data_IF_375813523573
#
_entry.id   IF_375813523573
#
_cell.length_a   1.000
_cell.length_b   1.000
_cell.length_c   1.000
_cell.angle_alpha   90.00
_cell.angle_beta   90.00
_cell.angle_gamma   90.00
#
_symmetry.space_group_name_H-M   'P 1'
#
loop_
_entity.id
_entity.type
_entity.pdbx_description
1 polymer ?
#
# COMPACT_ATOMS: atom_id res chain seq x y z
N UNK A 1 38.06 -100.34 -52.67
CA UNK A 1 37.64 -102.10 -52.33
C UNK A 1 36.54 -102.28 -53.93
N UNK A 2 37.08 -102.99 -54.93
CA UNK A 2 36.88 -102.26 -56.10
C UNK A 2 36.48 -103.47 -57.02
N UNK A 3 35.54 -103.42 -58.03
CA UNK A 3 35.15 -103.62 -59.03
C UNK A 3 36.04 -103.35 -59.76
N UNK A 4 36.90 -104.09 -60.38
CA UNK A 4 37.88 -103.52 -61.55
C UNK A 4 37.29 -103.79 -63.06
N UNK A 5 36.90 -102.50 -63.38
CA UNK A 5 36.43 -102.10 -64.73
C UNK A 5 37.16 -101.75 -65.57
N UNK A 6 38.26 -102.28 -66.03
CA UNK A 6 39.45 -102.14 -67.39
C UNK A 6 39.27 -102.45 -68.30
N UNK A 7 38.75 -101.68 -69.37
CA UNK A 7 38.45 -102.39 -70.70
C UNK A 7 40.26 -102.63 -71.78
N UNK A 8 40.44 -103.59 -72.16
CA UNK A 8 41.51 -103.48 -73.00
C UNK A 8 40.97 -103.06 -74.60
N UNK A 9 41.73 -101.56 -75.31
CA UNK A 9 41.86 -100.98 -76.39
C UNK A 9 41.89 -102.39 -77.38
N UNK A 10 41.27 -102.38 -78.48
CA UNK A 10 41.54 -103.56 -79.60
C UNK A 10 42.60 -103.57 -80.53
N UNK A 11 43.33 -101.99 -80.16
CA UNK A 11 44.16 -101.87 -81.46
C UNK A 11 45.63 -101.08 -80.92
N UNK A 12 45.71 -100.65 -79.96
CA UNK A 12 46.33 -100.83 -78.89
C UNK A 12 46.99 -101.46 -77.44
N UNK A 13 47.22 -102.11 -77.14
CA UNK A 13 46.94 -102.81 -75.99
C UNK A 13 47.35 -102.19 -74.86
N UNK A 14 46.74 -101.12 -74.60
CA UNK A 14 46.80 -100.19 -72.93
C UNK A 14 45.07 -100.62 -72.66
N UNK A 15 45.52 -100.17 -71.55
CA UNK A 15 44.28 -101.06 -70.11
C UNK A 15 44.03 -99.17 -69.64
N UNK A 16 42.67 -99.25 -70.14
CA UNK A 16 41.70 -98.06 -69.89
C UNK A 16 41.06 -98.56 -68.63
N UNK A 17 40.99 -97.57 -67.52
CA UNK A 17 40.34 -97.45 -66.81
C UNK A 17 38.86 -96.70 -66.47
N UNK A 18 37.86 -97.32 -67.01
CA UNK A 18 36.84 -96.48 -66.78
C UNK A 18 35.81 -95.87 -65.66
N UNK A 19 36.39 -96.20 -64.57
CA UNK A 19 36.44 -95.24 -63.57
C UNK A 19 36.76 -93.70 -63.38
N UNK A 20 38.11 -93.75 -64.39
CA UNK A 20 38.82 -92.59 -64.44
C UNK A 20 37.90 -91.92 -64.85
N UNK A 21 37.44 -92.51 -66.31
CA UNK A 21 36.99 -91.71 -67.15
C UNK A 21 35.95 -91.08 -66.73
N UNK A 22 34.88 -91.98 -66.25
CA UNK A 22 33.40 -91.37 -65.32
C UNK A 22 33.45 -90.71 -64.46
N UNK A 23 34.57 -90.86 -63.66
CA UNK A 23 35.15 -89.39 -62.81
C UNK A 23 35.34 -88.24 -63.16
N UNK A 24 36.25 -87.77 -64.29
CA UNK A 24 36.20 -87.29 -65.19
C UNK A 24 35.51 -86.46 -65.77
N UNK A 25 34.34 -87.05 -66.52
CA UNK A 25 33.03 -86.70 -66.66
C UNK A 25 32.42 -86.61 -65.73
N UNK A 26 31.89 -87.02 -64.69
CA UNK A 26 31.36 -86.25 -63.11
C UNK A 26 31.58 -85.23 -63.20
N UNK A 27 33.50 -85.05 -62.71
CA UNK A 27 33.64 -83.66 -62.42
C UNK A 27 33.81 -82.82 -63.35
N UNK A 28 33.89 -82.90 -64.54
CA UNK A 28 33.46 -81.88 -65.25
C UNK A 28 31.96 -81.30 -65.66
N UNK A 29 31.07 -82.47 -65.34
CA UNK A 29 30.10 -81.79 -65.35
C UNK A 29 29.01 -81.04 -64.02
N UNK A 30 29.88 -80.90 -63.20
CA UNK A 30 30.26 -80.52 -61.37
C UNK A 30 30.45 -79.71 -62.08
N UNK A 31 31.57 -79.46 -62.75
CA UNK A 31 32.58 -78.18 -62.99
C UNK A 31 31.67 -77.49 -63.50
N UNK A 32 30.72 -77.72 -64.67
CA UNK A 32 30.18 -76.66 -65.19
C UNK A 32 28.93 -76.50 -65.07
N UNK A 33 27.93 -77.42 -64.18
CA UNK A 33 27.07 -77.46 -63.33
C UNK A 33 27.26 -76.17 -61.86
N UNK A 34 28.48 -76.11 -61.07
CA UNK A 34 28.67 -75.11 -60.57
C UNK A 34 29.35 -73.52 -61.15
N UNK A 35 29.59 -74.05 -62.06
CA UNK A 35 30.21 -72.80 -63.25
C UNK A 35 28.73 -71.65 -63.47
N UNK A 36 28.08 -72.61 -63.93
CA UNK A 36 26.26 -72.11 -64.19
C UNK A 36 25.80 -71.66 -63.30
N UNK A 37 25.86 -72.14 -61.79
CA UNK A 37 25.19 -71.67 -60.56
C UNK A 37 25.63 -70.47 -60.33
N UNK A 38 26.77 -70.30 -60.36
CA UNK A 38 27.63 -69.38 -59.61
C UNK A 38 26.96 -68.09 -60.79
N UNK A 39 26.99 -68.24 -62.25
CA UNK A 39 26.61 -67.23 -63.06
C UNK A 39 25.06 -66.58 -63.26
N UNK A 40 24.51 -67.81 -62.66
CA UNK A 40 22.74 -67.68 -62.22
C UNK A 40 22.95 -66.37 -60.88
N UNK A 41 23.82 -67.14 -60.23
CA UNK A 41 23.43 -65.98 -58.56
C UNK A 41 24.50 -64.94 -58.73
N UNK A 42 25.78 -64.46 -59.81
CA UNK A 42 26.06 -63.36 -60.76
C UNK A 42 25.45 -62.62 -60.67
N UNK A 43 24.63 -62.82 -61.76
CA UNK A 43 23.13 -62.49 -62.00
C UNK A 43 22.38 -61.78 -61.83
N UNK A 44 21.77 -62.47 -60.59
CA UNK A 44 20.62 -62.30 -59.33
C UNK A 44 21.57 -61.01 -59.04
N UNK A 45 22.20 -61.13 -58.11
CA UNK A 45 23.26 -60.30 -58.01
C UNK A 45 23.08 -58.79 -58.64
N UNK A 46 23.56 -58.76 -59.34
CA UNK A 46 23.58 -57.52 -59.98
C UNK A 46 22.41 -57.45 -60.60
N UNK A 47 21.18 -57.94 -60.77
CA UNK A 47 19.82 -57.66 -60.61
C UNK A 47 19.23 -56.91 -59.13
N UNK A 48 19.43 -57.55 -58.25
CA UNK A 48 18.92 -56.86 -57.19
C UNK A 48 19.91 -55.40 -57.09
N UNK A 49 21.06 -55.36 -57.35
CA UNK A 49 22.16 -53.87 -57.09
C UNK A 49 21.40 -52.87 -57.86
N UNK A 50 20.85 -53.46 -58.97
CA UNK A 50 20.33 -52.25 -59.70
C UNK A 50 18.90 -51.56 -58.85
N UNK A 51 17.98 -52.66 -58.38
CA UNK A 51 16.90 -52.46 -58.05
C UNK A 51 17.30 -51.66 -56.48
N UNK A 52 18.00 -52.08 -56.29
CA UNK A 52 18.62 -51.02 -54.76
C UNK A 52 18.77 -49.82 -54.85
N UNK A 53 19.69 -50.20 -56.08
CA UNK A 53 19.80 -48.49 -56.73
C UNK A 53 18.89 -47.60 -57.18
N UNK A 54 17.85 -47.84 -57.77
CA UNK A 54 16.35 -47.26 -58.08
C UNK A 54 15.77 -46.87 -56.67
N UNK A 55 15.87 -47.20 -56.05
CA UNK A 55 15.02 -47.63 -54.81
C UNK A 55 15.84 -46.43 -53.86
N UNK A 56 17.30 -46.49 -54.26
CA UNK A 56 18.34 -45.09 -53.14
C UNK A 56 17.79 -44.31 -53.84
N UNK A 57 17.77 -44.54 -55.03
CA UNK A 57 17.26 -42.99 -55.92
C UNK A 57 16.23 -42.34 -55.54
N UNK A 58 15.10 -43.19 -56.02
CA UNK A 58 13.92 -42.64 -55.68
C UNK A 58 13.74 -42.11 -54.45
N UNK A 59 14.37 -42.44 -53.00
CA UNK A 59 14.33 -42.33 -51.81
C UNK A 59 15.43 -41.15 -51.66
N UNK A 60 16.02 -40.29 -52.21
CA UNK A 60 16.81 -39.54 -52.53
C UNK A 60 15.98 -37.93 -53.17
N UNK A 61 15.26 -38.41 -54.18
CA UNK A 61 14.33 -37.82 -54.67
C UNK A 61 13.16 -37.22 -53.46
N UNK A 62 12.54 -38.41 -52.93
CA UNK A 62 11.41 -37.89 -51.76
C UNK A 62 11.96 -37.21 -50.75
N UNK A 63 13.40 -37.16 -50.50
CA UNK A 63 13.66 -36.61 -49.28
C UNK A 63 14.02 -35.02 -49.63
N UNK A 64 14.42 -34.80 -51.00
CA UNK A 64 14.90 -33.27 -51.90
C UNK A 64 13.29 -32.87 -51.50
N UNK A 65 12.22 -33.39 -51.87
CA UNK A 65 11.05 -33.08 -52.46
C UNK A 65 10.20 -32.63 -51.19
N UNK A 66 10.35 -33.57 -50.12
CA UNK A 66 10.01 -33.24 -48.57
C UNK A 66 10.68 -32.14 -47.93
N UNK A 67 12.08 -31.82 -48.21
CA UNK A 67 12.77 -30.60 -47.70
C UNK A 67 12.37 -29.66 -48.58
N UNK A 68 12.05 -29.62 -49.93
CA UNK A 68 11.48 -28.24 -50.85
C UNK A 68 10.45 -28.20 -50.29
N UNK A 69 9.73 -28.74 -49.57
CA UNK A 69 7.80 -29.05 -49.23
C UNK A 69 7.71 -27.52 -48.04
N UNK A 70 8.58 -28.63 -46.92
CA UNK A 70 9.05 -28.22 -45.54
C UNK A 70 9.73 -26.61 -45.48
N UNK A 71 10.39 -25.97 -46.94
CA UNK A 71 10.95 -24.99 -46.58
C UNK A 71 9.87 -24.25 -47.38
N UNK A 72 9.14 -24.51 -47.88
CA UNK A 72 7.92 -23.66 -48.79
C UNK A 72 6.76 -23.12 -47.60
N UNK A 73 6.62 -24.59 -46.77
CA UNK A 73 4.95 -24.29 -45.99
C UNK A 73 6.09 -23.21 -44.59
N UNK A 74 7.05 -23.25 -44.28
CA UNK A 74 7.87 -22.91 -43.59
C UNK A 74 7.95 -21.21 -43.62
N UNK A 75 8.30 -20.43 -44.86
CA UNK A 75 8.33 -19.24 -45.29
C UNK A 75 6.76 -18.91 -45.71
N UNK A 76 5.90 -19.66 -46.12
CA UNK A 76 4.33 -19.50 -46.19
C UNK A 76 3.99 -18.92 -44.61
N UNK A 77 4.17 -20.14 -43.16
CA UNK A 77 4.23 -20.16 -42.11
C UNK A 77 4.65 -18.39 -41.17
N UNK A 78 5.57 -18.10 -41.74
CA UNK A 78 6.16 -17.27 -41.57
C UNK A 78 5.75 -15.80 -42.43
N UNK A 79 5.41 -16.17 -43.29
CA UNK A 79 4.54 -14.75 -43.74
C UNK A 79 3.02 -14.72 -42.84
N UNK A 80 2.37 -15.79 -43.06
CA UNK A 80 0.89 -15.70 -42.25
C UNK A 80 0.63 -15.34 -40.52
N UNK A 81 1.88 -15.99 -40.52
CA UNK A 81 2.17 -15.34 -39.06
C UNK A 81 2.76 -14.03 -38.67
N UNK A 82 3.68 -13.21 -39.79
CA UNK A 82 4.12 -11.93 -39.52
C UNK A 82 2.62 -10.79 -39.74
N UNK A 83 1.88 -11.36 -40.90
CA UNK A 83 0.52 -10.59 -41.19
C UNK A 83 -0.71 -10.52 -40.09
N UNK A 84 -0.69 -11.82 -39.45
CA UNK A 84 -1.28 -11.86 -38.13
C UNK A 84 -0.80 -11.26 -36.82
N UNK A 85 0.67 -11.05 -36.48
CA UNK A 85 0.39 -10.17 -35.59
C UNK A 85 0.84 -8.74 -35.67
N UNK A 86 0.91 -8.30 -37.29
CA UNK A 86 0.55 -6.78 -37.46
C UNK A 86 -1.09 -6.44 -37.68
N UNK A 87 -2.15 -7.28 -37.82
CA UNK A 87 -3.17 -7.17 -37.51
C UNK A 87 -3.80 -7.13 -36.06
N UNK A 88 -3.16 -7.93 -35.64
CA UNK A 88 -3.15 -8.03 -33.87
C UNK A 88 -2.89 -6.58 -33.13
N UNK A 89 -0.90 -6.16 -33.40
CA UNK A 89 -0.95 -5.37 -32.72
C UNK A 89 -1.39 -4.05 -33.26
N UNK A 90 -2.50 -4.28 -34.48
CA UNK A 90 -2.96 -2.60 -35.11
C UNK A 90 -4.20 -2.37 -34.39
N UNK A 91 -5.01 -3.50 -33.97
CA UNK A 91 -5.98 -3.59 -33.13
C UNK A 91 -6.09 -3.12 -31.65
N UNK A 92 -4.71 -3.78 -31.16
CA UNK A 92 -4.43 -3.26 -29.88
C UNK A 92 -3.87 -2.10 -29.88
N UNK A 93 -3.36 -1.77 -30.47
CA UNK A 93 -2.89 -0.04 -30.51
C UNK A 93 -4.51 0.69 -30.57
N UNK A 94 -5.29 0.25 -31.81
CA UNK A 94 -6.96 1.29 -31.73
C UNK A 94 -7.79 0.77 -30.50
N UNK A 95 -7.73 0.00 -29.81
CA UNK A 95 -8.15 -0.31 -28.44
C UNK A 95 -7.31 0.77 -27.61
N UNK A 96 -6.16 0.74 -27.30
CA UNK A 96 -5.24 1.36 -26.19
C UNK A 96 -5.60 2.95 -26.73
N UNK A 97 -5.73 3.50 -27.72
CA UNK A 97 -5.61 4.75 -28.13
C UNK A 97 -7.26 5.07 -27.71
N UNK A 98 -7.96 4.10 -28.32
CA UNK A 98 -9.69 4.23 -27.81
C UNK A 98 -9.69 4.45 -26.40
N UNK A 99 -9.57 3.39 -25.27
CA UNK A 99 -9.18 3.99 -23.70
C UNK A 99 -8.05 4.88 -23.14
N UNK A 100 -7.48 5.14 -23.58
CA UNK A 100 -6.50 6.24 -23.48
C UNK A 100 -7.13 7.95 -23.77
N UNK A 101 -8.30 7.76 -24.60
CA UNK A 101 -9.12 8.92 -24.94
C UNK A 101 -10.18 9.01 -24.09
N UNK A 102 -10.96 7.87 -24.07
CA UNK A 102 -12.23 7.52 -22.36
C UNK A 102 -11.68 8.37 -21.37
N UNK A 103 -10.31 7.70 -21.06
CA UNK A 103 -9.68 8.08 -19.71
C UNK A 103 -9.60 9.99 -19.68
N UNK A 104 -8.67 10.02 -20.92
CA UNK A 104 -8.61 11.47 -20.95
C UNK A 104 -9.63 12.41 -21.07
N UNK A 105 -10.79 11.88 -21.52
CA UNK A 105 -12.14 13.21 -21.65
C UNK A 105 -12.83 12.53 -20.27
N UNK A 106 -13.06 11.41 -19.67
CA UNK A 106 -13.11 11.80 -18.38
C UNK A 106 -12.62 12.70 -17.12
N UNK A 107 -11.02 12.56 -17.25
CA UNK A 107 -10.01 13.45 -16.64
C UNK A 107 -10.40 15.04 -17.04
N UNK A 108 -10.48 14.94 -18.22
CA UNK A 108 -10.45 16.46 -18.05
C UNK A 108 -12.60 16.62 -18.31
N UNK A 109 -13.21 15.96 -18.06
CA UNK A 109 -14.71 16.35 -17.69
C UNK A 109 -14.84 16.72 -15.55
N UNK A 110 -14.13 15.88 -15.25
CA UNK A 110 -13.88 15.94 -13.42
C UNK A 110 -12.91 17.06 -13.20
N UNK A 111 -11.58 17.62 -14.25
CA UNK A 111 -11.28 18.56 -13.84
C UNK A 111 -12.14 20.04 -13.87
N UNK A 112 -12.74 19.61 -15.26
CA UNK A 112 -13.44 20.74 -15.20
C UNK A 112 -14.19 21.50 -14.30
N UNK A 113 -15.46 19.79 -13.80
CA UNK A 113 -16.51 20.06 -12.99
C UNK A 113 -15.88 20.27 -11.24
N UNK A 114 -14.34 20.15 -11.02
CA UNK A 114 -13.62 20.75 -10.13
C UNK A 114 -13.24 22.63 -10.44
N UNK A 115 -13.23 22.48 -11.69
CA UNK A 115 -12.89 24.31 -11.52
C UNK A 115 -13.82 25.29 -11.38
N UNK A 116 -14.95 24.18 -11.93
CA UNK A 116 -16.04 25.28 -12.06
C UNK A 116 -16.95 25.11 -10.66
N UNK A 117 -16.90 24.19 -9.86
CA UNK A 117 -16.70 24.29 -8.49
C UNK A 117 -15.81 25.24 -7.63
N UNK A 118 -14.62 24.80 -7.48
CA UNK A 118 -13.74 26.27 -6.89
C UNK A 118 -14.11 27.49 -7.61
N UNK A 119 -14.28 27.63 -8.43
CA UNK A 119 -14.86 29.20 -9.37
C UNK A 119 -16.15 29.76 -8.25
N UNK A 120 -16.73 28.66 -8.37
CA UNK A 120 -18.08 28.87 -7.97
C UNK A 120 -17.98 29.44 -6.20
N UNK A 121 -17.01 28.54 -5.17
CA UNK A 121 -16.51 28.98 -3.92
C UNK A 121 -16.23 30.11 -4.13
N UNK A 122 -15.26 30.39 -5.01
CA UNK A 122 -14.20 31.20 -4.83
C UNK A 122 -15.45 32.99 -4.96
N UNK A 123 -16.41 32.86 -6.05
CA UNK A 123 -17.32 34.18 -5.89
C UNK A 123 -18.02 34.09 -4.67
N UNK A 124 -18.66 32.79 -4.19
CA UNK A 124 -19.43 33.06 -2.81
C UNK A 124 -18.19 33.69 -1.44
N UNK A 125 -16.91 33.17 -1.69
CA UNK A 125 -16.52 33.70 -0.72
C UNK A 125 -15.88 35.37 -0.78
N UNK A 126 -16.32 35.78 -2.14
CA UNK A 126 -15.61 37.49 -2.50
C UNK A 126 -16.98 37.96 -2.08
N UNK A 127 -18.18 37.36 -2.41
CA UNK A 127 -19.61 38.26 -2.06
C UNK A 127 -19.68 38.45 -0.07
N UNK A 128 -19.25 36.99 0.18
CA UNK A 128 -19.51 37.13 1.97
C UNK A 128 -18.54 37.96 2.23
N UNK A 129 -17.33 37.92 1.99
CA UNK A 129 -15.89 38.95 2.48
C UNK A 129 -16.50 40.40 2.42
N UNK A 130 -17.13 41.11 1.03
CA UNK A 130 -17.86 41.81 0.67
C UNK A 130 -19.26 42.56 1.72
N UNK A 131 -20.19 41.42 1.86
CA UNK A 131 -20.57 41.75 3.26
C UNK A 131 -20.07 42.00 4.54
N UNK A 132 -19.25 40.96 5.01
CA UNK A 132 -18.40 41.25 5.77
C UNK A 132 -17.86 42.85 5.98
N UNK A 133 -17.03 43.43 4.88
CA UNK A 133 -16.90 43.98 4.99
C UNK A 133 -17.67 45.56 5.10
N UNK A 134 -19.03 45.59 4.35
CA UNK A 134 -19.96 46.34 4.80
C UNK A 134 -20.66 46.07 6.17
N UNK A 135 -20.99 45.34 6.79
CA UNK A 135 -21.62 45.19 8.34
C UNK A 135 -20.30 45.50 9.04
N UNK A 136 -19.01 45.44 9.06
CA UNK A 136 -18.24 46.06 9.34
C UNK A 136 -18.10 47.62 9.26
N UNK A 137 -18.23 48.07 8.22
CA UNK A 137 -18.23 49.79 8.47
C UNK A 137 -19.68 50.20 9.17
N UNK A 138 -20.80 49.30 9.03
CA UNK A 138 -22.10 49.71 8.97
C UNK A 138 -22.17 49.88 10.79
N UNK A 139 -21.07 48.82 11.51
CA UNK A 139 -21.17 48.54 13.09
C UNK A 139 -20.31 49.82 13.32
N UNK A 140 -19.49 50.30 12.76
CA UNK A 140 -18.06 51.20 13.24
C UNK A 140 -19.15 52.52 13.36
N UNK A 141 -20.26 52.75 11.97
CA UNK A 141 -21.03 53.96 12.02
C UNK A 141 -21.95 54.10 12.99
N UNK A 142 -22.38 52.91 13.38
CA UNK A 142 -23.45 52.82 14.52
C UNK A 142 -22.81 53.19 15.88
N UNK A 143 -21.26 52.19 15.90
CA UNK A 143 -20.63 52.66 17.21
C UNK A 143 -20.35 53.85 17.64
N UNK A 144 -19.81 54.65 16.47
CA UNK A 144 -19.51 56.36 16.44
C UNK A 144 -20.77 56.82 16.79
N UNK A 145 -21.75 56.22 16.50
CA UNK A 145 -23.34 57.38 16.26
C UNK A 145 -24.00 57.40 17.58
N UNK A 146 -23.61 56.00 18.68
CA UNK A 146 -23.62 56.32 19.80
C UNK A 146 -23.04 56.58 20.84
N UNK A 147 -21.74 56.44 20.66
CA UNK A 147 -20.79 57.16 21.13
C UNK A 147 -21.14 58.94 21.29
N UNK A 148 -21.41 59.26 20.00
CA UNK A 148 -21.50 60.83 20.21
C UNK A 148 -22.75 60.69 20.95
N UNK A 149 -23.69 60.06 21.05
CA UNK A 149 -25.42 60.27 21.44
C UNK A 149 -24.75 60.09 22.67
N UNK A 150 -23.80 59.11 23.62
CA UNK A 150 -23.65 59.08 24.91
C UNK A 150 -23.06 59.58 25.34
N UNK A 151 -22.27 60.53 24.70
CA UNK A 151 -21.29 61.88 24.76
C UNK A 151 -22.34 62.90 25.24
N UNK A 152 -23.06 63.48 24.16
CA UNK A 152 -24.35 64.27 24.20
C UNK A 152 -24.95 64.24 25.53
N UNK A 153 -25.60 63.01 25.88
CA UNK A 153 -26.01 62.48 26.84
C UNK A 153 -25.67 63.00 27.86
N UNK A 154 -24.04 62.53 28.39
CA UNK A 154 -23.62 62.68 29.36
C UNK A 154 -23.51 64.38 29.86
N UNK A 155 -23.00 64.74 28.29
CA UNK A 155 -22.85 66.52 28.81
C UNK A 155 -23.86 66.87 29.48
N UNK A 156 -25.10 66.73 28.62
CA UNK A 156 -26.26 67.45 29.35
C UNK A 156 -26.44 67.09 30.64
N UNK A 157 -26.53 66.01 31.24
CA UNK A 157 -25.99 65.64 32.63
C UNK A 157 -25.22 65.83 33.34
N UNK A 158 -24.05 66.25 33.22
CA UNK A 158 -22.91 67.18 33.65
C UNK A 158 -23.56 68.53 33.98
N UNK A 159 -23.77 69.44 32.73
CA UNK A 159 -24.28 70.37 33.05
C UNK A 159 -25.47 70.73 33.70
N UNK A 160 -26.73 69.49 33.86
CA UNK A 160 -27.18 69.68 35.02
C UNK A 160 -26.85 69.59 36.46
N UNK A 161 -26.03 68.61 36.63
CA UNK A 161 -25.30 68.30 37.94
C UNK A 161 -24.59 69.21 38.15
N UNK A 162 -23.42 69.70 37.31
CA UNK A 162 -22.80 71.10 37.52
C UNK A 162 -23.89 72.30 37.72
N UNK A 163 -25.02 72.42 37.07
CA UNK A 163 -26.26 73.42 37.82
C UNK A 163 -26.39 73.31 39.14
N UNK A 164 -26.80 72.08 39.20
CA UNK A 164 -27.53 71.73 40.65
C UNK A 164 -26.24 71.85 42.22
N UNK A 165 -24.73 71.32 41.59
CA UNK A 165 -23.52 71.46 42.31
C UNK A 165 -23.43 73.04 42.34
N UNK A 166 -23.47 73.95 41.43
CA UNK A 166 -23.21 75.48 41.88
C UNK A 166 -24.32 76.15 42.96
N UNK A 167 -25.51 75.25 42.72
CA UNK A 167 -26.69 76.34 43.63
C UNK A 167 -26.27 75.36 45.50
N UNK A 168 -25.84 74.12 45.14
CA UNK A 168 -25.69 73.52 46.24
C UNK A 168 -24.35 74.01 47.22
N UNK A 169 -23.15 74.37 46.22
CA UNK A 169 -22.10 74.98 46.61
C UNK A 169 -22.09 76.35 47.46
N UNK A 170 -22.84 77.03 46.28
CA UNK A 170 -23.43 78.36 47.08
C UNK A 170 -24.38 78.38 48.47
N UNK A 171 -25.10 77.63 49.00
CA UNK A 171 -25.79 76.97 50.18
C UNK A 171 -24.70 76.68 51.07
N UNK A 172 -23.97 75.81 50.70
CA UNK A 172 -22.93 74.78 52.01
C UNK A 172 -21.83 76.33 52.04
N UNK A 173 -21.53 76.92 51.19
CA UNK A 173 -20.12 77.33 51.65
C UNK A 173 -19.90 78.54 52.93
N UNK A 174 -21.09 78.77 53.42
CA UNK A 174 -21.62 79.64 54.75
C UNK A 174 -21.73 79.27 55.79
N UNK A 175 -21.26 77.72 55.63
CA UNK A 175 -21.46 76.84 57.04
C UNK A 175 -20.63 75.45 57.58
N UNK A 176 -19.48 75.31 56.44
CA UNK A 176 -18.91 74.57 56.12
C UNK A 176 -17.14 74.38 55.75
N UNK A 177 -16.79 76.19 56.24
CA UNK A 177 -15.55 76.23 56.34
C UNK A 177 -14.54 76.17 58.00
N UNK A 178 -15.42 75.67 58.52
CA UNK A 178 -14.93 75.24 60.11
C UNK A 178 -14.97 73.62 60.91
N UNK A 179 -15.30 72.92 60.17
CA UNK A 179 -15.60 71.69 60.52
C UNK A 179 -15.12 70.46 59.84
N UNK A 180 -14.29 70.66 58.07
CA UNK A 180 -13.49 69.68 57.45
C UNK A 180 -12.29 69.66 57.68
N UNK A 181 -11.59 70.18 58.58
CA UNK A 181 -10.36 69.76 58.63
C UNK A 181 -9.71 68.41 59.59
N UNK A 182 -10.69 68.18 60.09
CA UNK A 182 -10.52 66.84 61.11
C UNK A 182 -11.19 65.49 60.59
N UNK A 183 -11.67 65.53 59.38
CA UNK A 183 -12.15 64.32 58.87
C UNK A 183 -11.02 63.21 57.99
N UNK A 184 -9.91 63.93 57.31
CA UNK A 184 -9.33 63.37 56.40
C UNK A 184 -8.27 62.26 56.62
N UNK A 185 -8.02 62.01 58.24
CA UNK A 185 -7.38 60.95 58.90
C UNK A 185 -7.38 59.59 59.16
N UNK A 186 -9.22 59.50 58.95
CA UNK A 186 -9.26 57.96 59.80
C UNK A 186 -10.05 56.98 58.11
N UNK A 187 -9.47 57.42 56.85
CA UNK A 187 -10.00 56.64 56.17
C UNK A 187 -8.87 56.37 55.12
N UNK A 188 -7.58 56.42 56.17
CA UNK A 188 -6.40 55.97 55.58
C UNK A 188 -5.75 54.35 56.00
N UNK A 189 -6.90 53.43 57.06
CA UNK A 189 -6.76 52.63 58.03
C UNK A 189 -7.80 51.34 57.82
N UNK A 190 -8.93 51.35 56.46
CA UNK A 190 -9.18 49.97 55.82
C UNK A 190 -9.16 49.71 54.24
N UNK A 191 -8.31 49.76 53.93
CA UNK A 191 -7.83 49.18 52.60
C UNK A 191 -6.70 48.06 53.19
N UNK A 192 -6.48 47.08 53.77
CA UNK A 192 -6.02 45.98 53.35
C UNK A 192 -7.03 44.87 54.36
N UNK A 193 -8.32 44.31 53.47
CA UNK A 193 -8.16 42.89 53.84
C UNK A 193 -9.93 42.51 53.08
N UNK A 194 -9.59 42.64 52.05
CA UNK A 194 -10.37 41.82 50.61
C UNK A 194 -10.19 42.68 49.47
N UNK A 195 -9.49 42.06 48.92
CA UNK A 195 -9.45 40.27 48.23
C UNK A 195 -8.33 39.83 47.43
N UNK A 196 -7.71 38.87 48.47
CA UNK A 196 -7.33 37.39 48.49
C UNK A 196 -8.26 36.90 47.31
N UNK A 197 -8.48 36.74 46.04
CA UNK A 197 -8.47 36.09 44.74
C UNK A 197 -8.09 36.55 43.38
N UNK A 198 -7.50 36.40 43.05
CA UNK A 198 -6.46 36.34 41.57
C UNK A 198 -5.18 35.09 41.46
N UNK A 199 -6.00 33.99 42.28
CA UNK A 199 -5.33 32.77 41.04
C UNK A 199 -5.71 32.54 39.60
N UNK A 200 -5.17 33.08 38.57
CA UNK A 200 -5.67 32.27 37.77
C UNK A 200 -4.74 32.62 36.49
N UNK A 201 -3.39 31.68 36.17
CA UNK A 201 -2.59 31.62 34.55
C UNK A 201 -1.25 31.48 35.37
N UNK A 202 -0.45 30.51 35.13
CA UNK A 202 0.93 29.67 34.42
C UNK A 202 1.06 28.37 34.45
N UNK A 203 -0.06 27.59 34.01
CA UNK A 203 0.36 26.11 33.72
C UNK A 203 0.80 25.83 32.35
N UNK A 204 1.56 26.97 31.53
CA UNK A 204 1.95 27.04 30.64
C UNK A 204 3.43 27.01 30.14
N UNK A 205 3.96 27.59 31.14
CA UNK A 205 5.39 27.28 31.79
C UNK A 205 6.55 26.54 31.84
N UNK A 206 5.64 25.47 32.26
CA UNK A 206 5.90 23.98 32.76
C UNK A 206 7.19 22.95 31.27
N UNK A 207 5.98 23.52 30.22
CA UNK A 207 6.40 22.41 28.94
C UNK A 207 7.39 22.88 27.92
N UNK A 208 7.82 24.16 28.26
CA UNK A 208 8.79 24.52 27.10
C UNK A 208 10.35 24.41 27.89
N UNK A 209 10.43 24.35 29.24
CA UNK A 209 11.70 24.04 29.94
C UNK A 209 12.09 22.88 29.32
N UNK A 210 11.52 21.73 29.10
CA UNK A 210 12.77 20.51 28.66
C UNK A 210 13.25 20.24 26.93
N UNK A 211 12.23 20.72 26.01
CA UNK A 211 12.45 21.37 24.66
C UNK A 211 13.65 22.23 24.78
N UNK A 212 13.93 23.29 25.15
CA UNK A 212 14.30 24.06 25.01
C UNK A 212 15.96 23.63 25.89
N UNK A 213 15.92 22.55 26.68
CA UNK A 213 16.85 22.26 26.99
C UNK A 213 17.40 20.96 26.52
N UNK A 214 16.85 20.60 25.97
CA UNK A 214 17.03 18.92 24.88
C UNK A 214 17.88 20.35 23.35
N UNK A 215 17.87 21.23 23.23
CA UNK A 215 18.12 22.18 21.88
C UNK A 215 19.31 22.63 22.29
N UNK A 216 19.50 23.43 23.24
CA UNK A 216 20.32 24.24 24.12
C UNK A 216 21.66 22.86 24.45
N UNK A 217 21.33 21.69 24.49
CA UNK A 217 22.41 20.57 24.93
C UNK A 217 23.01 19.79 23.49
N UNK A 218 22.48 20.33 22.46
CA UNK A 218 22.36 19.39 21.16
C UNK A 218 23.77 20.82 20.55
N UNK A 219 22.80 21.72 20.49
CA UNK A 219 23.61 22.80 20.00
C UNK A 219 24.98 23.05 20.50
N UNK A 220 25.08 23.08 21.90
CA UNK A 220 26.11 23.00 22.67
C UNK A 220 27.53 22.04 22.44
N UNK A 221 26.29 21.08 22.21
CA UNK A 221 27.60 19.61 22.61
C UNK A 221 28.37 19.21 20.70
N UNK A 222 26.84 19.66 19.54
CA UNK A 222 27.49 19.34 18.25
C UNK A 222 27.64 20.82 17.24
N UNK A 223 28.47 21.30 17.35
CA UNK A 223 28.26 22.79 16.70
C UNK A 223 28.26 23.07 15.44
N UNK A 224 29.09 21.73 14.89
CA UNK A 224 28.85 21.63 13.29
C UNK A 224 27.76 20.82 12.81
N UNK A 225 26.41 20.50 13.82
CA UNK A 225 25.50 19.95 13.22
C UNK A 225 24.39 21.14 13.19
N UNK A 226 23.47 20.78 12.59
CA UNK A 226 22.38 22.04 12.29
C UNK A 226 20.84 21.13 12.91
N UNK A 227 20.55 21.84 13.68
CA UNK A 227 19.18 21.88 14.72
C UNK A 227 17.96 22.29 14.30
N UNK A 228 17.08 22.35 13.98
CA UNK A 228 15.87 22.52 13.07
C UNK A 228 14.53 22.47 14.19
N UNK A 229 14.18 23.92 14.93
CA UNK A 229 13.13 24.01 15.88
C UNK A 229 11.90 23.80 14.82
N UNK A 230 11.06 22.35 15.35
CA UNK A 230 9.40 22.87 14.63
C UNK A 230 8.94 23.55 15.25
N UNK A 231 8.79 24.94 14.82
CA UNK A 231 7.35 25.56 15.72
C UNK A 231 6.11 25.35 15.94
N UNK A 232 5.74 25.34 17.36
CA UNK A 232 4.09 25.11 17.85
C UNK A 232 3.19 25.67 16.84
N UNK A 233 2.21 24.85 16.15
CA UNK A 233 1.67 24.86 15.42
C UNK A 233 1.32 24.41 14.26
N UNK A 234 2.40 23.61 13.43
CA UNK A 234 2.22 22.62 12.76
C UNK A 234 2.10 21.14 13.53
N UNK A 235 1.72 20.12 12.72
CA UNK A 235 1.83 19.01 13.08
C UNK A 235 3.40 18.38 13.17
N UNK A 236 4.02 18.12 14.15
CA UNK A 236 5.37 17.33 14.04
C UNK A 236 6.09 17.09 15.66
N UNK A 237 6.70 16.33 16.02
CA UNK A 237 7.70 16.69 17.39
C UNK A 237 8.70 17.41 17.67
N UNK A 238 9.94 17.62 18.33
CA UNK A 238 9.91 19.22 18.73
C UNK A 238 11.35 19.78 18.13
N UNK A 239 12.39 18.56 18.08
CA UNK A 239 13.68 19.51 17.52
C UNK A 239 14.04 18.15 16.15
N UNK A 240 14.61 18.58 15.31
CA UNK A 240 15.38 17.58 14.11
C UNK A 240 17.17 18.02 14.18
N UNK A 241 17.35 17.16 14.50
CA UNK A 241 18.85 17.85 14.07
C UNK A 241 19.32 16.77 12.76
N UNK A 242 20.18 17.82 12.04
CA UNK A 242 20.82 17.07 10.60
C UNK A 242 22.61 17.01 11.38
N UNK A 243 22.91 15.65 11.30
CA UNK A 243 24.39 15.73 11.48
C UNK A 243 25.22 15.68 10.89
N UNK A 244 26.65 16.43 10.54
CA UNK A 244 27.49 16.90 9.80
C UNK A 244 28.46 16.76 10.54
N UNK A 245 29.58 16.54 9.33
CA UNK A 245 30.73 16.33 9.88
C UNK A 245 31.71 17.13 9.18
N UNK A 246 33.07 17.68 9.53
CA UNK A 246 33.95 18.55 8.83
C UNK A 246 34.09 18.01 7.29
N UNK A 247 33.86 16.68 6.76
CA UNK A 247 34.25 16.62 5.39
C UNK A 247 33.31 16.47 4.46
N UNK A 248 32.17 16.36 5.28
CA UNK A 248 30.65 15.31 4.50
C UNK A 248 29.21 16.06 5.16
N UNK A 249 28.62 16.94 4.61
CA UNK A 249 27.56 17.52 5.31
C UNK A 249 26.37 16.69 4.73
N UNK A 250 25.06 17.10 5.52
CA UNK A 250 24.24 16.15 5.91
C UNK A 250 24.30 14.46 5.75
N UNK A 251 25.12 14.18 7.08
CA UNK A 251 24.64 12.46 6.61
C UNK A 251 23.42 11.88 7.36
N UNK A 252 22.32 12.05 7.90
CA UNK A 252 21.82 11.74 7.96
C UNK A 252 20.73 12.79 9.78
N UNK A 253 19.54 12.47 9.37
CA UNK A 253 18.27 13.15 10.86
C UNK A 253 17.91 12.40 11.89
N UNK A 254 18.10 13.09 12.62
CA UNK A 254 17.74 12.72 14.15
C UNK A 254 16.62 13.57 14.30
N UNK A 255 15.45 12.73 14.64
CA UNK A 255 14.06 13.45 15.12
C UNK A 255 14.06 13.19 16.70
N UNK A 256 13.56 14.13 17.31
CA UNK A 256 13.46 13.86 19.00
C UNK A 256 11.95 14.54 19.26
N UNK A 257 11.46 14.06 20.32
CA UNK A 257 10.16 14.49 20.70
C UNK A 257 10.31 14.11 22.35
N UNK A 258 9.88 15.55 22.97
CA UNK A 258 9.69 15.15 24.08
C UNK A 258 8.53 14.88 25.07
N UNK A 259 8.24 14.09 25.55
CA UNK A 259 6.78 14.01 26.57
C UNK A 259 6.85 14.21 27.56
N UNK A 260 6.38 15.25 28.15
CA UNK A 260 6.14 15.80 30.04
C UNK A 260 4.69 14.62 30.20
N UNK A 261 4.66 13.59 30.82
CA UNK A 261 2.96 12.95 30.91
C UNK A 261 3.81 12.09 32.23
N UNK A 262 3.01 11.62 32.93
CA UNK A 262 2.72 10.92 34.35
C UNK A 262 2.41 9.64 33.26
N UNK A 263 1.61 8.85 32.37
CA UNK A 263 1.42 7.37 31.88
C UNK A 263 1.97 7.78 30.64
N UNK A 264 2.69 6.67 30.21
CA UNK A 264 3.17 6.68 28.53
C UNK A 264 1.91 5.56 28.22
N UNK A 265 1.89 6.38 26.51
CA UNK A 265 0.33 6.05 25.68
C UNK A 265 1.03 5.57 24.09
N UNK A 266 0.72 4.34 24.14
CA UNK A 266 1.53 3.53 22.66
C UNK A 266 1.06 4.24 21.69
N UNK A 267 0.13 5.28 21.50
CA UNK A 267 -0.29 5.89 20.73
C UNK A 267 0.49 7.06 20.11
N UNK A 268 1.83 7.17 20.95
CA UNK A 268 2.76 8.32 20.90
C UNK A 268 3.77 7.34 19.80
N UNK A 269 4.28 6.59 20.24
CA UNK A 269 4.90 5.98 19.23
C UNK A 269 4.19 5.65 17.57
N UNK A 270 3.43 5.75 17.32
CA UNK A 270 2.43 5.73 16.10
C UNK A 270 2.28 6.88 15.29
N UNK A 271 2.06 8.17 16.24
CA UNK A 271 2.31 9.06 15.67
C UNK A 271 3.58 9.59 14.97
N UNK A 272 4.33 9.36 16.37
CA UNK A 272 6.24 9.94 15.63
C UNK A 272 6.41 9.73 15.14
N UNK A 273 5.82 8.29 14.70
CA UNK A 273 6.58 7.47 13.30
C UNK A 273 6.45 7.82 11.83
N UNK A 274 4.52 8.56 11.71
CA UNK A 274 4.02 9.12 10.93
C UNK A 274 5.05 10.57 10.61
N UNK A 275 5.12 11.52 11.80
CA UNK A 275 5.97 12.35 11.54
C UNK A 275 7.09 12.27 11.05
N UNK A 276 8.22 11.52 11.71
CA UNK A 276 9.29 10.83 11.53
C UNK A 276 9.18 11.02 9.78
N UNK A 277 8.85 9.94 8.75
CA UNK A 277 8.22 9.57 7.40
C UNK A 277 8.29 10.80 7.11
N UNK A 278 7.14 11.62 7.47
CA UNK A 278 6.97 13.11 6.79
C UNK A 278 8.09 13.96 6.53
N UNK A 279 8.54 13.78 7.93
CA UNK A 279 10.10 14.72 7.94
C UNK A 279 11.47 14.16 7.29
N UNK A 280 11.01 12.70 6.82
CA UNK A 280 12.68 11.78 6.36
C UNK A 280 13.27 12.20 7.63
N UNK A 281 13.05 11.64 8.77
CA UNK A 281 13.89 11.28 9.68
C UNK A 281 14.67 9.90 10.02
N UNK A 282 15.91 9.23 9.61
CA UNK A 282 16.50 8.71 9.70
C UNK A 282 16.33 7.60 11.10
N UNK A 283 16.45 8.37 12.08
CA UNK A 283 16.19 7.94 13.79
C UNK A 283 15.22 8.35 14.54
N UNK A 284 14.29 8.11 14.77
CA UNK A 284 13.61 8.48 16.06
C UNK A 284 13.87 8.46 17.31
N UNK A 285 13.38 9.22 18.15
CA UNK A 285 14.17 9.48 19.53
C UNK A 285 12.99 10.11 20.53
N UNK A 286 12.48 9.42 20.90
CA UNK A 286 11.34 9.81 22.41
C UNK A 286 12.11 9.99 23.52
N UNK A 287 12.21 11.04 24.63
CA UNK A 287 12.63 11.53 25.43
C UNK A 287 11.19 11.62 26.57
N UNK A 288 10.83 10.77 27.62
CA UNK A 288 10.09 10.83 28.48
C UNK A 288 10.19 10.99 29.61
N UNK A 289 9.91 11.47 30.52
CA UNK A 289 9.66 11.41 31.86
C UNK A 289 9.02 9.74 32.38
N UNK A 290 8.36 9.17 31.84
CA UNK A 290 8.14 8.01 32.89
C UNK A 290 8.08 7.03 31.29
N UNK A 291 9.05 6.07 31.90
CA UNK A 291 9.15 5.07 30.79
C UNK A 291 7.99 3.81 30.89
N UNK A 292 7.48 3.33 29.57
CA UNK A 292 6.70 2.03 29.07
C UNK A 292 7.38 1.24 29.94
N UNK A 293 5.98 0.65 30.91
CA UNK A 293 6.37 -0.90 31.76
C UNK A 293 7.06 -1.85 31.19
N UNK A 294 7.11 -2.02 29.94
CA UNK A 294 7.71 -2.76 29.46
C UNK A 294 9.54 -2.81 29.76
N UNK A 295 9.88 -1.48 30.30
CA UNK A 295 11.49 -0.87 29.66
C UNK A 295 11.60 -0.29 31.56
N UNK A 296 12.72 -1.00 32.02
CA UNK A 296 13.59 -0.85 33.25
C UNK A 296 14.29 0.68 32.69
N UNK A 297 14.80 0.49 31.48
CA UNK A 297 15.61 1.94 31.51
C UNK A 297 15.52 1.96 29.88
N UNK A 298 16.28 3.07 29.05
CA UNK A 298 16.32 3.47 27.93
C UNK A 298 15.83 1.64 27.06
N UNK A 299 15.28 2.25 25.82
CA UNK A 299 15.31 0.59 25.24
C UNK A 299 14.76 1.25 23.61
N UNK A 300 14.98 0.34 22.54
CA UNK A 300 14.24 0.28 21.32
C UNK A 300 12.61 0.04 21.26
N UNK A 301 11.83 0.55 21.25
CA UNK A 301 10.21 0.15 20.83
C UNK A 301 9.73 0.43 19.36
N UNK A 302 8.96 -0.69 18.92
CA UNK A 302 9.02 -0.45 17.72
C UNK A 302 9.83 0.09 16.30
N UNK A 303 11.10 0.25 16.62
CA UNK A 303 12.00 1.06 15.87
C UNK A 303 12.14 2.68 16.07
N UNK A 304 11.34 3.37 17.23
CA UNK A 304 11.79 4.45 18.12
C UNK A 304 12.32 4.19 19.22
N UNK A 305 13.87 4.99 19.71
CA UNK A 305 14.27 4.59 21.03
C UNK A 305 13.86 5.62 21.96
N UNK A 306 13.31 4.78 22.99
CA UNK A 306 12.69 5.57 24.39
C UNK A 306 13.68 5.72 25.38
N UNK A 307 14.08 7.09 25.89
CA UNK A 307 14.93 7.58 26.81
C UNK A 307 14.53 8.15 27.83
N UNK A 308 14.81 8.66 29.29
CA UNK A 308 14.84 9.51 30.03
C UNK A 308 15.93 10.68 29.33
N UNK A 309 15.85 12.03 29.85
CA UNK A 309 16.56 12.94 29.60
C UNK A 309 17.99 12.71 30.28
N UNK A 310 18.44 11.69 31.03
CA UNK A 310 19.36 11.81 31.77
C UNK A 310 20.43 10.84 30.55
N UNK A 311 19.56 9.82 30.20
CA UNK A 311 20.22 8.89 28.95
C UNK A 311 19.70 9.28 27.52
N UNK A 312 19.02 10.51 27.34
CA UNK A 312 19.24 11.07 25.78
C UNK A 312 20.66 11.51 25.68
N UNK A 313 21.30 12.09 26.80
CA UNK A 313 22.56 12.80 27.00
C UNK A 313 23.44 11.83 26.05
N UNK A 314 23.87 10.56 26.77
CA UNK A 314 25.09 9.89 25.93
C UNK A 314 24.50 8.89 25.02
N UNK A 315 23.03 8.83 24.86
CA UNK A 315 22.09 7.80 23.61
C UNK A 315 22.46 8.82 21.74
N UNK A 316 22.74 10.34 22.14
CA UNK A 316 22.38 11.17 21.35
C UNK A 316 23.85 10.96 20.68
N UNK A 317 24.92 11.00 21.25
CA UNK A 317 26.38 10.61 21.23
C UNK A 317 26.40 9.52 19.77
N UNK A 318 26.39 8.04 20.86
CA UNK A 318 25.94 7.02 19.95
C UNK A 318 25.33 6.76 18.66
N UNK A 319 23.88 7.40 18.68
CA UNK A 319 23.06 7.74 17.46
C UNK A 319 23.93 8.43 16.31
N UNK A 320 24.65 9.35 16.74
CA UNK A 320 25.15 10.23 15.77
C UNK A 320 25.98 9.79 15.15
N UNK A 321 27.62 8.98 16.28
CA UNK A 321 27.84 7.93 15.41
C UNK A 321 28.41 6.95 14.59
N UNK A 322 26.97 6.62 15.37
CA UNK A 322 26.03 5.26 14.09
C UNK A 322 25.68 5.84 12.47
N UNK A 323 24.91 7.15 12.54
CA UNK A 323 24.93 7.50 11.70
C UNK A 323 25.93 7.95 10.22
N UNK A 324 27.28 8.75 10.90
CA UNK A 324 27.76 8.95 10.45
C UNK A 324 28.59 8.27 9.58
N UNK A 325 29.31 6.46 10.82
CA UNK A 325 29.40 5.27 10.07
C UNK A 325 28.87 5.00 8.53
N UNK A 326 27.31 4.63 8.77
CA UNK A 326 26.41 3.85 8.21
C UNK A 326 26.50 4.66 6.59
N UNK A 327 26.34 6.58 6.81
CA UNK A 327 27.01 7.40 5.42
C UNK A 327 28.66 7.19 4.81
N UNK A 328 29.02 7.15 5.40
CA UNK A 328 30.89 6.98 5.14
C UNK A 328 30.70 5.15 4.41
N UNK A 329 29.94 4.29 5.16
CA UNK A 329 30.11 3.08 4.36
C UNK A 329 28.81 2.90 3.16
N UNK A 330 27.63 3.87 3.05
CA UNK A 330 26.82 3.95 1.58
C UNK A 330 28.09 5.17 1.00
N UNK A 331 28.48 6.18 1.01
CA UNK A 331 29.76 6.64 -0.02
C UNK A 331 30.61 5.84 -0.63
N UNK A 332 30.98 4.96 0.41
CA UNK A 332 32.42 4.11 -0.38
C UNK A 332 31.49 3.11 -1.50
N UNK A 333 30.23 2.72 -1.22
CA UNK A 333 29.41 1.87 -2.41
C UNK A 333 28.88 2.94 -3.70
N UNK A 334 29.00 3.75 -3.46
CA UNK A 334 28.10 5.16 -4.51
C UNK A 334 29.48 5.45 -5.97
N UNK A 335 30.60 4.99 -5.21
CA UNK A 335 31.77 5.12 -6.82
C UNK A 335 31.54 4.06 -6.91
N UNK A 336 30.76 2.71 -7.21
CA UNK A 336 30.32 1.79 -8.30
C UNK A 336 29.03 1.76 -9.09
N UNK A 337 28.83 3.34 -10.01
CA UNK A 337 27.49 3.81 -10.42
C UNK A 337 28.18 2.56 -11.97
N UNK A 338 26.50 1.92 -11.82
CA UNK A 338 26.04 1.24 -12.84
C UNK A 338 24.47 1.62 -12.31
N UNK A 339 23.76 1.21 -13.42
CA UNK A 339 22.43 1.43 -13.26
C UNK A 339 21.73 0.95 -12.08
N UNK A 340 22.31 -0.55 -12.47
CA UNK A 340 21.91 -1.91 -11.27
C UNK A 340 22.08 -1.32 -9.88
N UNK A 341 23.51 -0.47 -9.46
CA UNK A 341 23.70 0.11 -8.01
C UNK A 341 22.46 0.89 -7.75
N UNK A 342 21.80 1.92 -8.15
CA UNK A 342 21.22 2.37 -7.71
C UNK A 342 20.15 1.97 -7.81
N UNK A 343 19.38 1.13 -8.69
CA UNK A 343 17.69 -0.14 -8.12
C UNK A 343 18.42 -0.58 -6.75
N UNK A 344 18.93 -1.10 -7.13
CA UNK A 344 19.68 -2.14 -5.41
C UNK A 344 20.01 -1.34 -4.23
N UNK A 345 20.32 0.17 -4.79
CA UNK A 345 20.44 0.54 -3.42
C UNK A 345 19.40 1.36 -2.92
N UNK A 346 18.67 1.70 -3.55
CA UNK A 346 16.93 2.04 -3.18
C UNK A 346 16.01 0.36 -3.15
N UNK A 347 15.85 -0.46 -3.66
CA UNK A 347 15.40 -1.55 -3.04
C UNK A 347 15.78 -2.37 -1.58
N UNK A 348 17.12 -1.98 -1.29
CA UNK A 348 18.32 -2.48 -0.01
C UNK A 348 18.10 -1.12 0.82
N UNK A 349 17.40 0.44 0.71
CA UNK A 349 17.13 1.12 1.53
C UNK A 349 16.50 1.10 2.32
N UNK A 350 16.75 1.66 3.86
CA UNK A 350 15.65 2.18 4.56
C UNK A 350 14.59 2.44 4.27
N UNK A 351 14.52 3.41 3.55
CA UNK A 351 13.41 4.14 2.66
C UNK A 351 12.39 3.32 2.04
N UNK A 352 12.33 2.46 1.16
CA UNK A 352 11.56 1.25 0.52
C UNK A 352 11.13 0.35 1.50
N UNK A 353 12.35 -0.48 2.37
CA UNK A 353 11.99 -1.28 3.72
C UNK A 353 10.99 -0.29 4.41
N UNK A 354 11.00 0.87 4.75
CA UNK A 354 10.07 1.22 5.43
C UNK A 354 8.63 2.00 4.95
N UNK A 355 8.39 1.83 3.43
CA UNK A 355 7.39 1.80 2.43
C UNK A 355 6.96 0.53 2.24
N UNK A 356 7.38 -0.22 1.94
CA UNK A 356 7.25 -1.86 2.19
C UNK A 356 6.43 -2.60 3.73
N UNK A 357 6.92 -1.99 4.58
CA UNK A 357 6.42 -2.49 6.09
C UNK A 357 4.88 -1.91 5.92
N UNK A 358 4.98 -0.61 5.67
CA UNK A 358 3.67 0.66 6.21
C UNK A 358 2.46 -0.06 5.07
N UNK A 359 2.91 -0.43 3.45
CA UNK A 359 1.81 -1.64 2.78
C UNK A 359 1.07 -2.26 3.87
N UNK A 360 2.36 -3.16 4.01
CA UNK A 360 2.17 -4.31 4.68
C UNK A 360 1.23 -4.48 6.34
N UNK A 361 1.56 -3.58 6.51
CA UNK A 361 0.71 -2.97 8.21
C UNK A 361 -0.41 -2.52 7.95
N UNK A 362 -0.46 -2.14 6.70
CA UNK A 362 -1.79 -1.13 5.98
C UNK A 362 -2.65 -2.48 5.70
N UNK A 363 -2.07 -3.86 4.76
CA UNK A 363 -2.87 -4.80 4.44
C UNK A 363 -3.44 -5.84 5.88
N UNK A 364 -2.57 -6.08 6.39
CA UNK A 364 -2.68 -6.32 7.69
C UNK A 364 -4.19 -5.73 8.75
N UNK A 365 -4.11 -4.74 8.65
CA UNK A 365 -5.05 -3.99 9.66
C UNK A 365 -6.04 -4.05 8.57
N UNK A 366 -6.70 -4.33 7.30
CA UNK A 366 -7.55 -3.66 6.68
C UNK A 366 -8.07 -5.66 6.60
N UNK A 367 -7.09 -6.48 6.82
CA UNK A 367 -7.70 -7.80 7.01
C UNK A 367 -7.88 -8.42 8.40
N UNK A 368 -7.48 -7.74 9.42
CA UNK A 368 -8.01 -7.59 10.79
C UNK A 368 -9.82 -7.06 11.11
N UNK A 369 -9.49 -5.56 10.36
CA UNK A 369 -10.99 -5.04 10.26
C UNK A 369 -12.48 -5.94 9.75
N UNK A 370 -11.83 -6.60 8.65
CA UNK A 370 -12.35 -7.42 8.34
C UNK A 370 -13.03 -8.73 8.55
N UNK A 371 -12.11 -9.35 9.37
CA UNK A 371 -11.98 -10.30 9.71
C UNK A 371 -13.29 -10.24 11.70
N UNK A 372 -12.92 -8.95 11.81
CA UNK A 372 -13.69 -8.14 12.97
C UNK A 372 -15.11 -7.87 11.92
N UNK A 373 -15.21 -7.47 11.42
CA UNK A 373 -16.66 -7.46 10.85
C UNK A 373 -17.39 -8.30 10.33
N UNK A 374 -16.40 -9.59 9.27
CA UNK A 374 -17.26 -11.01 9.65
C UNK A 374 -17.75 -11.78 10.71
N UNK A 375 -16.92 -11.69 11.81
CA UNK A 375 -17.17 -12.43 13.01
C UNK A 375 -18.72 -11.19 13.94
N UNK A 376 -18.77 -9.96 14.27
CA UNK A 376 -19.74 -8.99 14.22
C UNK A 376 -21.25 -9.63 13.23
N UNK A 377 -21.00 -9.86 11.90
CA UNK A 377 -22.24 -9.59 11.32
C UNK A 377 -22.62 -11.11 10.89
N UNK A 378 -21.97 -11.97 11.57
CA UNK A 378 -22.32 -13.45 12.08
C UNK A 378 -23.34 -13.89 13.28
N UNK A 379 -22.70 -12.78 13.83
CA UNK A 379 -23.33 -12.90 15.90
C UNK A 379 -25.03 -12.09 15.44
N UNK A 380 -24.73 -11.24 14.58
CA UNK A 380 -25.98 -10.35 14.45
C UNK A 380 -26.81 -11.11 13.46
N UNK A 381 -26.22 -11.94 12.38
CA UNK A 381 -27.25 -12.82 11.11
C UNK A 381 -28.21 -13.79 12.37
N UNK A 382 -27.02 -14.67 13.34
CA UNK A 382 -27.68 -15.23 14.25
C UNK A 382 -28.61 -15.15 15.11
N UNK A 383 -28.60 -13.93 15.68
CA UNK A 383 -29.61 -13.07 16.47
C UNK A 383 -30.92 -12.65 15.87
N UNK A 384 -30.37 -12.24 14.37
CA UNK A 384 -32.04 -12.13 13.92
C UNK A 384 -32.79 -13.20 13.58
N UNK A 385 -31.61 -14.44 13.21
CA UNK A 385 -32.42 -15.82 12.58
C UNK A 385 -33.14 -16.37 13.58
N UNK A 386 -32.57 -15.98 15.42
CA UNK A 386 -33.00 -16.43 16.26
C UNK A 386 -34.37 -15.52 16.85
N UNK A 387 -34.54 -14.44 16.20
CA UNK A 387 -35.74 -13.69 16.34
C UNK A 387 -36.99 -14.06 15.74
N UNK A 388 -36.68 -14.49 14.35
CA UNK A 388 -37.49 -14.13 13.01
C UNK A 388 -37.98 -15.81 13.72
N UNK A 389 -37.26 -16.90 14.04
CA UNK A 389 -37.82 -18.35 14.88
C UNK A 389 -38.48 -17.94 15.62
N UNK A 390 -38.65 -17.00 16.44
CA UNK A 390 -39.31 -16.73 17.81
C UNK A 390 -40.73 -16.08 16.74
N UNK A 391 -40.93 -15.56 16.11
CA UNK A 391 -41.67 -14.72 16.16
C UNK A 391 -42.52 -15.40 15.31
N UNK A 392 -42.20 -16.32 14.27
CA UNK A 392 -42.77 -17.54 13.54
C UNK A 392 -43.03 -18.62 14.35
N UNK A 393 -42.30 -19.10 15.78
CA UNK A 393 -43.04 -20.13 16.69
C UNK A 393 -44.21 -19.69 17.08
N UNK A 394 -44.50 -18.18 17.75
CA UNK A 394 -45.41 -17.45 17.70
C UNK A 394 -46.63 -17.13 17.43
N UNK A 395 -46.25 -17.47 15.89
CA UNK A 395 -47.53 -16.94 15.27
C UNK A 395 -47.77 -18.62 14.92
N UNK A 396 -47.11 -19.28 14.59
CA UNK A 396 -48.11 -20.88 14.61
C UNK A 396 -48.66 -21.25 15.65
N UNK A 397 -48.27 -21.03 16.99
CA UNK A 397 -48.40 -21.63 17.91
C UNK A 397 -49.83 -20.68 18.58
N UNK A 398 -49.92 -19.01 18.03
CA UNK A 398 -51.38 -18.37 18.08
C UNK A 398 -52.41 -18.75 16.91
N UNK A 399 -51.31 -19.20 15.93
CA UNK A 399 -52.91 -19.90 14.81
C UNK A 399 -53.10 -21.23 15.22
N UNK A 400 -52.28 -22.54 15.51
CA UNK A 400 -52.45 -23.28 15.90
C UNK A 400 -53.77 -23.36 17.35
N UNK A 401 -53.47 -22.53 18.26
CA UNK A 401 -53.85 -22.49 19.30
C UNK A 401 -55.42 -22.38 19.08
N UNK A 402 -55.62 -21.03 18.13
CA UNK A 402 -56.92 -20.25 17.75
C UNK A 402 -57.93 -21.07 16.90
N UNK A 403 -56.82 -21.92 15.80
CA UNK A 403 -57.74 -23.42 15.17
C UNK A 403 -57.95 -24.12 16.10
N UNK A 404 -57.35 -24.67 17.07
CA UNK A 404 -57.97 -25.59 18.11
C UNK A 404 -59.02 -25.43 18.67
N UNK A 405 -58.99 -23.87 19.11
CA UNK A 405 -60.65 -23.13 19.78
C UNK A 405 -61.73 -23.42 19.04
N UNK A 406 -61.28 -22.91 17.52
CA UNK A 406 -62.76 -22.09 16.80
C UNK A 406 -62.87 -23.27 15.53
N UNK A 407 -62.08 -24.62 15.47
CA UNK A 407 -62.08 -25.35 14.50
C UNK A 407 -61.82 -24.79 12.67
N UNK A 408 -63.29 -25.54 12.42
CA UNK A 408 -62.74 -24.95 10.41
C UNK A 408 -63.20 -23.94 10.50
N UNK A 409 -63.63 -22.93 11.20
CA UNK A 409 -64.34 -21.80 11.62
C UNK A 409 -63.34 -20.62 10.82
N UNK A 410 -61.64 -21.20 11.19
CA UNK A 410 -60.83 -19.94 10.63
C UNK A 410 -60.63 -20.54 9.17
N UNK A 411 -59.88 -19.40 8.82
CA UNK A 411 -59.38 -20.04 7.24
C UNK A 411 -57.65 -20.63 7.25
N UNK A 412 -57.18 -21.09 5.98
CA UNK A 412 -56.19 -22.05 6.22
C UNK A 412 -55.16 -21.33 5.64
N UNK A 413 -53.97 -21.20 6.66
CA UNK A 413 -52.63 -20.52 6.08
C UNK A 413 -51.99 -21.65 5.56
N UNK A 414 -52.04 -21.63 3.87
CA UNK A 414 -51.17 -22.29 3.31
C UNK A 414 -49.77 -22.44 3.50
N UNK A 415 -48.92 -21.60 3.89
CA UNK A 415 -47.31 -21.75 4.66
C UNK A 415 -47.03 -22.77 5.52
N UNK A 416 -48.08 -22.84 6.28
CA UNK A 416 -48.64 -23.86 7.57
C UNK A 416 -49.01 -24.98 7.48
N UNK A 417 -49.48 -25.27 6.53
CA UNK A 417 -50.36 -26.20 6.32
C UNK A 417 -49.08 -27.71 5.55
N UNK A 418 -49.67 -29.02 5.94
CA UNK A 418 -48.87 -30.17 4.97
C UNK A 418 -49.23 -30.07 3.98
N UNK A 419 -48.75 -30.57 2.55
CA UNK A 419 -48.99 -30.33 1.56
C UNK A 419 -49.49 -31.77 1.51
N UNK A 420 -50.85 -32.04 1.29
CA UNK A 420 -51.58 -33.49 0.72
C UNK A 420 -51.32 -33.74 0.05
N UNK A 421 -50.89 -35.11 -0.19
CA UNK A 421 -50.63 -35.31 -1.39
C UNK A 421 -51.89 -36.02 -1.80
N UNK A 422 -52.82 -35.17 -2.57
CA UNK A 422 -53.94 -36.32 -3.09
C UNK A 422 -53.58 -37.90 -4.46
N UNK A 423 -53.09 -38.41 -3.47
CA UNK A 423 -52.74 -39.79 -4.33
C UNK A 423 -53.42 -40.72 -3.84
N UNK A 424 -55.01 -40.70 -3.52
CA UNK A 424 -55.99 -41.73 -3.42
C UNK A 424 -57.05 -41.72 -4.27
N UNK A 425 -57.67 -42.12 -5.44
CA UNK A 425 -58.92 -41.99 -5.43
C UNK A 425 -58.78 -42.30 -7.27
N UNK A 426 -58.17 -43.66 -7.71
CA UNK A 426 -58.54 -43.91 -8.92
C UNK A 426 -58.63 -45.26 -9.26
N UNK A 427 -59.01 -45.93 -8.03
CA UNK A 427 -59.21 -47.27 -8.24
C UNK A 427 -60.49 -47.59 -8.00
N UNK A 428 -61.68 -47.62 -7.84
CA UNK A 428 -63.25 -47.79 -7.62
C UNK A 428 -63.37 -48.68 -9.11
N UNK A 429 -63.40 -49.55 -9.43
CA UNK A 429 -64.03 -50.32 -10.40
C UNK A 429 -65.31 -51.11 -9.85
#
# INVERSE_FOLDING_TARGET
MSTESSIKCPNYGELIDVNEILYHQLENEFKQKNLNEKKKFEEEIALKRIEYKQALDMLKQKEEDIKEQKEKFDEELKKATKELLKQEKQKLQEELKKEILEEQSESIALLKKELDEKSNQVKELNTAKAQIEQLKRDKEEMESAIMAKAQFALNEQLKIEKEKIQKTVDDQNELKLKQKEEQLEQLKKQLQDTQRKLEQGSQQLQGEVQELAIEEYLQNKYPFDSIEEIKKGVRGGDCIQTVHTREIQNCGKIYYESKRTKDFQRTWIEKFKADMREKGADIGVLVTEVLPKELERMGLIDGVWICTYEEFKGLSSVLRESIIKINQAKKSEENKTDKMSLLYGYLTSTEFKMQIEAIVEGFTQMQSDLDSEKRSMQRIWKQREKQIEKVLDNTIGMYGSIKGIAGNSIGNVKALELPYNLLEDENEL
#
